data_IF_068532156736
#
_entry.id   IF_068532156736
#
_cell.length_a   1.000
_cell.length_b   1.000
_cell.length_c   1.000
_cell.angle_alpha   90.00
_cell.angle_beta   90.00
_cell.angle_gamma   90.00
#
_symmetry.space_group_name_H-M   'P 1'
#
loop_
_entity.id
_entity.type
_entity.pdbx_description
1 polymer ?
#
# COMPACT_ATOMS: atom_id res chain seq x y z
N UNK A 1 -35.61 -1.95 -16.74
CA UNK A 1 -34.79 -2.71 -18.13
C UNK A 1 -33.89 -3.64 -17.21
N UNK A 2 -33.78 -4.81 -17.13
CA UNK A 2 -32.94 -5.79 -16.57
C UNK A 2 -31.95 -6.10 -17.43
N UNK A 3 -30.53 -5.94 -17.05
CA UNK A 3 -29.74 -6.11 -17.95
C UNK A 3 -28.93 -7.48 -17.51
N UNK A 4 -28.85 -8.88 -17.83
CA UNK A 4 -28.65 -9.77 -17.98
C UNK A 4 -27.07 -9.85 -18.33
N UNK A 5 -25.98 -10.24 -17.31
CA UNK A 5 -24.59 -10.44 -17.79
C UNK A 5 -24.77 -11.98 -17.40
N UNK A 6 -23.98 -12.25 -18.82
CA UNK A 6 -23.91 -13.69 -19.15
C UNK A 6 -22.05 -14.00 -18.50
N UNK A 7 -22.21 -14.79 -17.74
CA UNK A 7 -20.49 -15.50 -17.48
C UNK A 7 -20.17 -16.52 -18.36
N UNK A 8 -19.22 -16.04 -19.35
CA UNK A 8 -18.95 -16.87 -20.32
C UNK A 8 -17.76 -18.10 -19.68
N UNK A 9 -17.98 -18.96 -18.97
CA UNK A 9 -17.01 -20.08 -18.59
C UNK A 9 -15.66 -20.51 -19.54
N UNK A 10 -14.98 -19.82 -19.63
CA UNK A 10 -13.80 -20.91 -20.39
C UNK A 10 -13.17 -21.90 -19.77
N UNK A 11 -13.71 -23.09 -20.01
CA UNK A 11 -12.99 -24.63 -19.60
C UNK A 11 -11.69 -24.53 -20.73
N UNK A 12 -10.49 -24.62 -19.99
CA UNK A 12 -9.41 -24.54 -20.37
C UNK A 12 -9.29 -26.41 -20.01
N UNK A 13 -9.12 -27.09 -20.72
CA UNK A 13 -9.09 -28.15 -21.12
C UNK A 13 -7.06 -28.55 -21.22
N UNK A 14 -6.77 -29.25 -19.93
CA UNK A 14 -5.08 -29.59 -19.74
C UNK A 14 -5.20 -31.12 -20.48
N UNK A 15 -4.51 -31.46 -21.59
CA UNK A 15 -3.73 -32.13 -22.13
C UNK A 15 -3.07 -32.73 -21.59
N UNK A 16 -2.85 -34.08 -20.92
CA UNK A 16 -1.82 -35.12 -20.40
C UNK A 16 -1.02 -35.51 -21.22
N UNK A 17 -0.06 -35.24 -21.76
CA UNK A 17 0.82 -36.14 -22.50
C UNK A 17 1.83 -36.89 -21.81
N UNK A 18 1.20 -37.97 -21.39
CA UNK A 18 1.96 -39.11 -20.96
C UNK A 18 3.12 -39.65 -22.07
N UNK A 19 4.61 -39.50 -22.32
CA UNK A 19 5.46 -40.25 -22.54
C UNK A 19 5.89 -41.32 -21.98
N UNK A 20 5.25 -42.46 -21.98
CA UNK A 20 5.98 -43.99 -22.01
C UNK A 20 7.32 -43.96 -22.58
N UNK A 21 8.60 -44.48 -21.34
CA UNK A 21 9.43 -44.66 -21.89
C UNK A 21 9.80 -46.17 -21.32
N UNK A 22 10.06 -47.07 -22.87
CA UNK A 22 11.01 -47.98 -22.74
C UNK A 22 12.23 -48.35 -23.09
N UNK A 23 12.60 -49.17 -21.85
CA UNK A 23 13.71 -49.83 -21.76
C UNK A 23 14.40 -50.72 -23.01
N UNK A 24 15.62 -50.55 -23.42
CA UNK A 24 16.49 -51.54 -23.75
C UNK A 24 17.78 -51.18 -23.66
N UNK A 25 18.69 -52.06 -23.39
CA UNK A 25 19.83 -52.86 -23.24
C UNK A 25 21.12 -51.84 -24.40
N UNK A 26 22.06 -51.92 -23.40
CA UNK A 26 23.53 -52.40 -23.59
C UNK A 26 24.59 -51.15 -24.31
N UNK A 27 25.78 -50.92 -24.24
CA UNK A 27 26.81 -51.13 -25.00
C UNK A 27 27.54 -50.17 -24.56
N UNK A 28 29.05 -50.03 -24.16
CA UNK A 28 29.94 -49.81 -23.82
C UNK A 28 30.80 -48.40 -24.94
N UNK A 29 30.98 -47.51 -24.63
CA UNK A 29 31.68 -46.43 -25.42
C UNK A 29 32.31 -45.08 -24.64
N UNK A 30 33.60 -45.32 -24.12
CA UNK A 30 33.72 -43.89 -23.79
C UNK A 30 33.68 -42.80 -25.06
N UNK A 31 33.41 -41.49 -24.80
CA UNK A 31 33.48 -40.76 -25.41
C UNK A 31 33.30 -39.29 -24.54
N UNK A 32 34.22 -38.83 -24.29
CA UNK A 32 34.45 -37.19 -23.60
C UNK A 32 33.78 -36.33 -24.35
N UNK A 33 32.59 -35.94 -25.24
CA UNK A 33 31.71 -35.14 -25.80
C UNK A 33 31.47 -33.67 -24.62
N UNK A 34 32.02 -32.56 -23.91
CA UNK A 34 31.60 -31.73 -23.78
C UNK A 34 30.97 -31.00 -24.78
N UNK A 35 29.52 -31.16 -24.60
CA UNK A 35 28.22 -30.70 -25.37
C UNK A 35 28.93 -28.81 -24.92
N UNK A 36 28.29 -27.92 -25.70
CA UNK A 36 28.70 -26.74 -25.56
C UNK A 36 27.33 -26.50 -24.52
N UNK A 37 28.32 -26.19 -23.42
CA UNK A 37 27.27 -25.65 -22.29
C UNK A 37 26.65 -24.12 -22.96
N UNK A 38 25.18 -24.80 -22.74
CA UNK A 38 24.56 -23.18 -23.20
C UNK A 38 24.80 -22.09 -22.24
N UNK A 39 25.02 -21.32 -22.42
CA UNK A 39 25.17 -20.02 -21.69
C UNK A 39 24.34 -20.29 -20.57
N UNK A 40 24.58 -20.00 -19.27
CA UNK A 40 23.13 -19.76 -18.15
C UNK A 40 22.34 -18.75 -18.60
N UNK A 41 20.54 -19.08 -18.83
CA UNK A 41 20.00 -18.09 -19.23
C UNK A 41 19.96 -16.52 -17.91
N UNK A 42 19.15 -15.60 -18.60
CA UNK A 42 19.64 -14.88 -17.91
C UNK A 42 18.43 -14.67 -16.44
N UNK A 43 19.17 -14.08 -15.60
CA UNK A 43 19.20 -14.35 -14.04
C UNK A 43 17.75 -13.80 -13.68
N UNK A 44 16.67 -13.96 -12.99
CA UNK A 44 16.09 -13.51 -12.44
C UNK A 44 16.25 -12.11 -11.66
N UNK A 45 15.98 -11.18 -11.40
CA UNK A 45 15.62 -9.94 -10.58
C UNK A 45 15.37 -10.69 -9.11
N UNK A 46 16.32 -10.16 -7.69
CA UNK A 46 15.73 -10.52 -6.25
C UNK A 46 14.60 -9.54 -5.98
N UNK A 47 13.95 -9.88 -5.22
CA UNK A 47 12.65 -8.77 -4.59
C UNK A 47 14.06 -8.13 -3.63
N UNK A 48 13.14 -6.35 -4.03
CA UNK A 48 14.15 -5.37 -2.79
C UNK A 48 13.77 -5.88 -1.68
N UNK A 49 14.37 -5.28 -0.20
CA UNK A 49 14.29 -5.26 1.16
C UNK A 49 13.59 -3.73 1.31
N UNK A 50 12.58 -3.53 1.73
CA UNK A 50 11.98 -1.96 2.32
C UNK A 50 12.61 -1.34 3.45
N UNK A 51 12.74 0.02 3.59
CA UNK A 51 13.52 0.22 4.35
C UNK A 51 12.88 1.74 5.32
N UNK A 52 12.35 2.58 4.25
CA UNK A 52 11.57 3.96 4.92
C UNK A 52 10.43 3.92 3.89
N UNK A 53 9.43 4.55 4.32
CA UNK A 53 8.81 4.68 5.54
C UNK A 53 8.83 3.32 5.75
N UNK A 54 8.99 2.75 7.72
CA UNK A 54 8.88 1.58 7.93
C UNK A 54 7.35 0.75 7.95
N UNK A 55 7.44 -0.47 8.38
CA UNK A 55 5.90 -1.12 8.21
C UNK A 55 5.34 -0.93 9.68
N UNK A 56 3.73 0.08 9.40
CA UNK A 56 2.58 -0.10 10.13
C UNK A 56 3.27 1.25 10.93
N UNK A 57 4.30 2.25 10.29
CA UNK A 57 4.79 3.31 11.13
C UNK A 57 3.34 4.11 10.85
N UNK A 58 3.14 4.94 12.01
CA UNK A 58 2.47 5.76 12.27
C UNK A 58 2.78 7.40 12.82
N UNK A 59 2.29 8.13 12.01
CA UNK A 59 2.09 9.73 12.47
C UNK A 59 3.70 10.30 11.73
N UNK A 60 3.24 10.11 11.10
CA UNK A 60 4.52 10.76 9.61
C UNK A 60 4.32 12.13 9.36
N UNK A 61 4.88 12.62 9.89
CA UNK A 61 4.66 14.59 9.73
C UNK A 61 5.26 15.61 8.35
N UNK A 62 5.32 14.68 7.58
CA UNK A 62 5.99 15.28 6.70
C UNK A 62 5.13 16.00 5.37
N UNK A 63 5.72 16.90 4.84
CA UNK A 63 5.22 17.59 3.69
C UNK A 63 5.34 16.25 2.04
N UNK A 64 6.79 15.65 1.95
CA UNK A 64 6.95 14.49 1.16
C UNK A 64 7.45 13.13 1.73
N UNK A 65 6.81 12.36 1.29
CA UNK A 65 7.07 10.99 1.94
C UNK A 65 8.70 10.62 1.35
N UNK A 66 9.59 10.13 1.86
CA UNK A 66 10.82 9.81 1.20
C UNK A 66 10.82 8.26 1.68
N UNK A 67 10.62 7.87 0.61
CA UNK A 67 10.85 6.15 0.40
C UNK A 67 12.39 6.02 -0.16
N UNK A 68 12.52 4.53 1.05
CA UNK A 68 14.36 3.86 1.18
C UNK A 68 13.94 2.04 0.94
N UNK A 69 14.80 1.33 -0.01
CA UNK A 69 15.43 0.33 -0.02
C UNK A 69 16.34 0.19 -0.29
N UNK A 70 16.65 -1.38 -0.20
CA UNK A 70 18.14 -1.39 -0.47
C UNK A 70 18.02 -2.34 -1.73
N UNK A 71 19.21 -1.84 -2.40
CA UNK A 71 19.70 -2.32 -3.35
C UNK A 71 19.26 -3.92 -3.89
N UNK A 72 18.92 -4.69 -4.61
CA UNK A 72 18.49 -6.02 -5.36
C UNK A 72 19.58 -6.62 -6.11
N UNK A 73 19.15 -7.40 -6.02
CA UNK A 73 20.80 -8.42 -7.43
C UNK A 73 19.82 -8.31 -8.49
N UNK A 74 20.88 -8.44 -9.67
CA UNK A 74 20.06 -8.40 -11.35
C UNK A 74 18.85 -7.61 -11.92
N UNK A 75 19.07 -6.20 -10.76
CA UNK A 75 17.42 -5.45 -10.97
C UNK A 75 18.40 -4.38 -11.54
N UNK A 76 17.64 -3.69 -12.77
CA UNK A 76 18.55 -2.58 -13.57
C UNK A 76 17.19 -1.20 -13.32
N UNK A 77 16.23 -1.73 -13.09
CA UNK A 77 15.32 -0.69 -12.40
C UNK A 77 14.33 -0.99 -11.21
N UNK A 78 13.94 0.23 -10.40
CA UNK A 78 12.36 -0.07 -9.40
C UNK A 78 11.38 1.04 -9.93
N UNK A 79 10.37 -0.07 -9.67
CA UNK A 79 9.39 0.53 -10.12
C UNK A 79 8.77 1.03 -8.22
N UNK A 80 8.62 2.00 -7.89
CA UNK A 80 7.66 2.31 -6.34
C UNK A 80 6.35 1.89 -6.56
N UNK A 81 5.58 1.57 -6.18
CA UNK A 81 3.82 1.20 -6.20
C UNK A 81 3.40 1.66 -4.97
N UNK A 82 2.47 2.87 -4.87
CA UNK A 82 2.17 3.21 -3.62
C UNK A 82 0.66 3.67 -3.67
N UNK A 83 -0.05 3.04 -2.80
CA UNK A 83 -1.75 3.12 -3.05
C UNK A 83 -2.43 3.06 -1.75
N UNK A 84 -3.57 4.33 -1.61
CA UNK A 84 -4.39 4.92 -0.65
C UNK A 84 -4.89 3.85 -0.38
N UNK A 85 -5.04 3.58 0.72
CA UNK A 85 -6.13 2.64 1.51
C UNK A 85 -7.33 2.42 1.61
N UNK A 86 -7.79 3.85 2.06
CA UNK A 86 -9.63 4.87 1.61
C UNK A 86 -9.59 5.12 0.65
N UNK A 87 -9.35 5.89 -0.96
CA UNK A 87 -9.52 6.12 -2.19
C UNK A 87 -9.05 4.93 -2.67
N UNK A 88 -8.17 3.99 -3.05
CA UNK A 88 -7.60 3.06 -3.25
C UNK A 88 -7.18 3.42 -4.59
N UNK A 89 -6.31 4.97 -4.82
CA UNK A 89 -5.83 5.57 -6.01
C UNK A 89 -4.44 4.93 -5.98
N UNK A 90 -3.91 4.86 -7.20
CA UNK A 90 -2.27 4.37 -6.88
C UNK A 90 -1.58 4.88 -7.89
N UNK A 91 -0.52 5.33 -7.17
CA UNK A 91 0.70 6.12 -7.46
C UNK A 91 1.96 5.23 -8.27
N UNK A 92 2.44 4.84 -9.08
CA UNK A 92 3.65 4.42 -9.58
C UNK A 92 5.11 5.53 -10.02
N UNK A 93 5.98 4.95 -9.84
CA UNK A 93 6.99 5.84 -10.39
C UNK A 93 8.21 4.92 -10.25
N UNK A 94 9.01 4.70 -11.65
CA UNK A 94 10.24 4.36 -11.94
C UNK A 94 11.17 4.83 -12.10
N UNK A 95 12.44 3.96 -11.01
CA UNK A 95 13.83 5.01 -11.04
C UNK A 95 14.67 4.06 -10.72
N UNK A 96 15.82 4.77 -11.33
CA UNK A 96 17.04 3.51 -11.18
C UNK A 96 17.98 3.78 -9.82
N UNK A 97 17.47 4.39 -8.96
CA UNK A 97 17.71 4.92 -7.60
C UNK A 97 17.26 4.12 -6.49
N UNK A 98 17.63 3.88 -4.91
CA UNK A 98 17.34 2.90 -4.18
C UNK A 98 16.14 3.78 -3.33
N UNK A 99 16.28 4.96 -3.89
CA UNK A 99 14.97 5.82 -3.11
C UNK A 99 14.18 6.95 -3.63
N UNK A 100 13.22 7.38 -3.49
CA UNK A 100 12.39 8.14 -4.01
C UNK A 100 11.22 9.04 -3.15
N UNK A 101 11.31 10.03 -3.72
CA UNK A 101 10.67 10.88 -2.76
C UNK A 101 9.08 11.48 -3.17
N UNK A 102 7.92 11.39 -2.76
CA UNK A 102 6.72 11.41 -3.13
C UNK A 102 5.56 12.16 -2.06
N UNK A 103 4.92 13.76 -2.60
CA UNK A 103 3.82 14.21 -1.65
C UNK A 103 2.75 13.41 -2.09
N UNK A 104 2.38 13.09 -0.70
CA UNK A 104 1.15 12.47 -0.69
C UNK A 104 -0.08 13.50 0.06
N UNK A 105 -1.21 13.32 -0.13
CA UNK A 105 -2.52 13.70 0.84
C UNK A 105 -2.02 13.06 2.25
N UNK A 106 -1.68 14.20 3.29
CA UNK A 106 -1.75 13.64 4.78
C UNK A 106 -3.20 13.18 5.20
N UNK A 107 -3.50 12.51 5.95
CA UNK A 107 -4.49 12.34 6.94
C UNK A 107 -4.87 10.42 6.57
N UNK A 108 -4.01 10.34 5.82
CA UNK A 108 -4.77 8.93 5.26
C UNK A 108 -4.11 8.16 5.31
N UNK A 109 -4.27 6.46 5.60
CA UNK A 109 -3.16 5.18 5.34
C UNK A 109 -2.62 4.80 4.15
N UNK A 110 -1.87 4.21 3.51
CA UNK A 110 -1.29 4.21 2.67
C UNK A 110 -0.41 2.89 2.57
N UNK A 111 -0.40 1.60 1.39
CA UNK A 111 0.61 0.94 1.38
C UNK A 111 1.45 1.32 0.05
N UNK A 112 2.56 0.52 0.63
CA UNK A 112 3.49 0.83 -1.10
C UNK A 112 4.39 -0.90 -0.59
N UNK A 113 5.20 -0.46 -1.94
CA UNK A 113 5.72 -2.10 -2.46
C UNK A 113 7.09 -1.50 -3.46
N UNK A 114 7.97 -2.08 -3.95
CA UNK A 114 9.27 -1.86 -4.90
C UNK A 114 8.35 -3.48 -6.02
N UNK A 115 8.50 -3.02 -7.02
CA UNK A 115 9.15 -3.92 -8.01
C UNK A 115 10.35 -4.04 -8.54
N UNK A 116 11.48 -4.90 -8.61
CA UNK A 116 12.60 -4.97 -9.26
C UNK A 116 12.54 -5.48 -10.52
N UNK A 117 13.38 -5.20 -11.60
CA UNK A 117 12.99 -4.90 -13.39
C UNK A 117 14.48 -4.85 -13.53
N UNK A 118 14.48 -6.32 -14.43
CA UNK A 118 15.56 -6.66 -15.12
C UNK A 118 15.24 -6.25 -16.87
N UNK A 119 16.72 -6.01 -17.62
CA UNK A 119 16.44 -5.90 -19.13
C UNK A 119 15.94 -7.30 -19.76
N UNK A 120 15.81 -8.23 -18.56
CA UNK A 120 14.89 -9.59 -19.48
C UNK A 120 13.59 -9.44 -19.39
N UNK A 121 13.01 -8.50 -18.87
CA UNK A 121 11.64 -8.47 -18.59
C UNK A 121 11.13 -8.72 -17.27
N UNK A 122 12.18 -9.64 -16.56
CA UNK A 122 11.20 -10.45 -15.30
C UNK A 122 11.57 -9.21 -14.47
N UNK A 123 10.43 -9.93 -13.48
CA UNK A 123 10.18 -8.89 -12.30
C UNK A 123 10.12 -9.60 -10.90
N UNK A 124 10.88 -9.08 -9.97
CA UNK A 124 10.26 -9.58 -8.25
C UNK A 124 9.26 -8.58 -7.86
N UNK A 125 8.41 -8.62 -6.92
CA UNK A 125 8.17 -7.86 -6.28
C UNK A 125 8.25 -8.13 -4.65
N UNK A 126 8.89 -6.57 -3.70
CA UNK A 126 8.84 -6.91 -2.95
C UNK A 126 7.73 -7.13 -1.87
N UNK A 127 7.57 -7.54 -0.18
CA UNK A 127 6.64 -7.31 0.67
C UNK A 127 5.68 -5.92 0.74
N UNK A 128 4.90 -6.05 0.80
CA UNK A 128 3.76 -4.57 1.03
C UNK A 128 4.00 -3.87 2.67
N UNK A 129 4.31 -2.90 2.71
CA UNK A 129 4.05 -2.26 4.10
C UNK A 129 3.08 -1.11 3.63
N UNK A 130 2.50 -0.72 5.03
CA UNK A 130 1.61 0.62 5.01
C UNK A 130 2.59 1.35 6.45
N UNK A 131 2.05 2.50 5.84
CA UNK A 131 2.16 3.65 6.89
C UNK A 131 0.72 4.76 7.25
N UNK A 132 1.10 5.55 8.38
CA UNK A 132 0.21 6.88 7.96
C UNK A 132 0.05 7.91 8.18
N UNK A 133 -0.15 8.70 7.26
CA UNK A 133 0.59 10.06 6.71
C UNK A 133 -0.14 10.71 7.75
N UNK A 134 0.30 11.53 8.96
CA UNK A 134 -0.41 12.70 9.65
C UNK A 134 -1.34 13.75 8.70
N UNK A 135 -2.36 13.99 9.05
CA UNK A 135 -3.26 15.18 9.35
C UNK A 135 -2.69 16.09 9.45
N UNK A 136 -3.03 17.22 9.55
CA UNK A 136 -3.11 18.62 10.23
C UNK A 136 -3.59 18.33 11.14
N UNK A 137 -2.34 18.57 12.67
CA UNK A 137 -3.41 18.60 14.07
C UNK A 137 -4.37 19.82 14.08
N UNK A 138 -5.86 19.06 14.48
CA UNK A 138 -7.11 19.69 14.59
C UNK A 138 -6.43 20.57 16.03
N UNK A 139 -6.32 22.02 15.79
CA UNK A 139 -6.40 22.74 17.28
C UNK A 139 -7.67 22.76 17.72
N UNK A 140 -8.08 22.15 18.57
CA UNK A 140 -9.40 21.68 19.62
C UNK A 140 -9.12 23.02 20.70
N UNK A 141 -9.82 23.87 20.81
CA UNK A 141 -10.21 24.94 21.92
C UNK A 141 -11.03 24.26 22.82
N UNK A 142 -10.80 24.85 23.87
CA UNK A 142 -11.82 24.47 25.05
C UNK A 142 -12.91 25.49 24.50
N UNK A 143 -14.34 24.92 24.61
CA UNK A 143 -15.65 25.75 24.34
C UNK A 143 -15.68 26.92 25.56
N UNK A 144 -16.41 27.83 25.09
CA UNK A 144 -16.66 29.12 25.80
C UNK A 144 -17.65 28.54 26.90
N UNK A 145 -17.14 28.77 28.48
CA UNK A 145 -17.92 28.78 29.26
C UNK A 145 -19.81 29.08 28.95
N UNK A 146 -20.85 28.25 29.10
CA UNK A 146 -22.00 28.53 29.24
C UNK A 146 -22.71 29.61 29.66
N UNK A 147 -23.18 31.05 29.23
CA UNK A 147 -23.80 31.47 29.18
C UNK A 147 -25.44 31.44 29.92
N UNK A 148 -25.49 31.87 31.41
CA UNK A 148 -27.17 31.36 31.58
C UNK A 148 -28.37 32.79 31.23
N UNK A 149 -29.11 31.64 30.51
CA UNK A 149 -30.18 32.56 29.69
C UNK A 149 -31.33 32.90 30.73
N UNK A 150 -31.58 31.93 31.21
CA UNK A 150 -33.03 31.58 32.63
C UNK A 150 -32.63 30.82 33.21
N UNK A 151 -33.14 30.76 34.64
CA UNK A 151 -33.51 32.09 35.07
C UNK A 151 -32.10 32.83 35.78
N UNK A 152 -31.70 34.00 35.05
CA UNK A 152 -30.45 35.15 35.50
C UNK A 152 -30.10 34.59 37.02
N UNK A 153 -28.78 34.58 37.14
CA UNK A 153 -28.40 35.00 38.59
C UNK A 153 -29.06 35.66 39.70
N UNK A 154 -29.74 35.49 40.50
CA UNK A 154 -30.22 36.02 41.66
C UNK A 154 -31.83 36.71 41.34
N UNK A 155 -32.28 35.82 40.45
CA UNK A 155 -33.77 35.64 39.98
C UNK A 155 -34.55 34.92 41.04
N UNK A 156 -35.99 35.60 41.95
CA UNK A 156 -36.33 34.79 42.31
C UNK A 156 -37.88 34.11 42.16
N UNK A 157 -37.72 32.41 41.57
CA UNK A 157 -38.23 31.59 40.59
C UNK A 157 -39.19 30.97 41.84
N UNK A 158 -40.61 30.68 41.48
CA UNK A 158 -41.29 30.26 42.20
C UNK A 158 -41.40 28.82 42.10
N UNK A 159 -42.18 28.17 43.79
CA UNK A 159 -41.92 26.88 43.75
C UNK A 159 -42.58 25.99 42.35
N UNK A 160 -42.17 24.77 42.20
CA UNK A 160 -42.63 23.85 40.92
C UNK A 160 -41.62 23.57 40.17
N UNK A 161 -41.63 22.76 38.47
CA UNK A 161 -40.49 23.03 37.97
C UNK A 161 -40.02 24.39 36.99
N UNK A 162 -38.45 23.98 37.23
CA UNK A 162 -38.37 25.47 36.88
C UNK A 162 -37.38 25.02 35.84
N UNK A 163 -37.44 25.76 34.51
CA UNK A 163 -37.03 25.47 33.58
C UNK A 163 -35.67 26.15 33.07
N UNK A 164 -34.41 25.89 33.12
CA UNK A 164 -32.99 26.38 32.60
C UNK A 164 -32.99 26.43 31.55
N UNK A 165 -32.76 27.17 30.69
CA UNK A 165 -31.90 27.13 29.46
C UNK A 165 -30.56 28.12 29.87
N UNK A 166 -29.91 27.74 28.47
CA UNK A 166 -28.46 28.17 28.40
C UNK A 166 -27.95 28.55 26.86
N UNK A 167 -26.83 28.80 26.43
CA UNK A 167 -26.39 28.94 25.43
C UNK A 167 -24.54 28.99 25.35
N UNK A 168 -24.15 28.15 24.25
CA UNK A 168 -22.61 27.58 24.37
C UNK A 168 -22.71 28.37 23.01
N UNK A 169 -21.02 28.51 22.91
CA UNK A 169 -20.39 28.17 21.78
C UNK A 169 -19.00 27.98 21.81
N UNK A 170 -18.45 27.42 20.37
CA UNK A 170 -17.23 26.81 20.44
C UNK A 170 -16.77 27.57 19.19
N UNK A 171 -15.06 27.90 19.43
CA UNK A 171 -14.69 28.52 18.27
C UNK A 171 -14.19 27.54 17.06
N UNK A 172 -14.48 25.92 17.59
CA UNK A 172 -14.29 25.29 16.25
C UNK A 172 -15.21 24.54 15.71
N UNK A 173 -15.00 24.25 14.30
CA UNK A 173 -16.55 23.72 13.52
C UNK A 173 -16.14 22.71 13.08
N UNK A 174 -16.96 21.93 13.62
CA UNK A 174 -17.30 20.50 13.18
C UNK A 174 -17.14 19.41 14.03
N UNK A 175 -17.50 19.61 15.34
CA UNK A 175 -17.43 18.67 16.29
C UNK A 175 -18.59 18.23 16.81
#
# INVERSE_FOLDING_TARGET
MKKILILSFYVFSIALISCSGGSDGGGDGGGGGGGPVDPPGPVAPSAATLSKPANNSECLEVDAVKFEWNKSDNTDSYTLVIKNLLTSEAISQTTTSTSAEVTLTKGYPYSWYIISTNTSTSTASSTKWKFYLSGEAQKNHAPFPADILAPKPGATVNAGAIQLSWSFSDIDTGD
#
